data_IF_027471039030
#
_entry.id   IF_027471039030
#
_cell.length_a   1.000
_cell.length_b   1.000
_cell.length_c   1.000
_cell.angle_alpha   90.00
_cell.angle_beta   90.00
_cell.angle_gamma   90.00
#
_symmetry.space_group_name_H-M   'P 1'
#
loop_
_entity.id
_entity.type
_entity.pdbx_description
1 polymer ?
#
# COMPACT_ATOMS: atom_id res chain seq x y z
N UNK A 1 15.06 14.01 -14.11
CA UNK A 1 13.32 14.75 -13.78
C UNK A 1 13.85 16.02 -12.92
N UNK A 2 14.08 16.00 -11.94
CA UNK A 2 13.92 17.00 -10.95
C UNK A 2 14.50 18.42 -10.84
N UNK A 3 15.74 17.93 -11.49
CA UNK A 3 16.44 19.63 -11.94
C UNK A 3 15.59 20.91 -12.53
N UNK A 4 14.59 20.17 -13.34
CA UNK A 4 13.78 21.38 -13.86
C UNK A 4 13.22 22.23 -12.90
N UNK A 5 12.65 21.54 -11.52
CA UNK A 5 12.15 22.54 -11.03
C UNK A 5 12.74 23.20 -10.09
N UNK A 6 14.20 23.31 -9.94
CA UNK A 6 15.13 24.42 -9.66
C UNK A 6 15.15 25.67 -9.96
N UNK A 7 14.98 26.39 -9.28
CA UNK A 7 15.60 27.75 -9.34
C UNK A 7 16.89 28.03 -9.17
N UNK A 8 17.36 28.81 -9.77
CA UNK A 8 18.45 30.10 -10.14
C UNK A 8 19.44 29.71 -9.24
N UNK A 9 19.18 29.64 -8.32
CA UNK A 9 19.66 29.39 -6.61
C UNK A 9 20.02 28.03 -6.43
N UNK A 10 19.55 26.94 -7.38
CA UNK A 10 19.67 25.25 -7.49
C UNK A 10 18.26 25.33 -6.45
N UNK A 11 17.41 25.92 -5.33
CA UNK A 11 16.19 25.48 -4.17
C UNK A 11 15.29 25.45 -5.58
N UNK A 12 14.36 24.30 -4.95
CA UNK A 12 13.12 24.15 -5.37
C UNK A 12 12.12 25.52 -5.59
N UNK A 13 11.63 25.82 -6.67
CA UNK A 13 10.74 26.79 -6.87
C UNK A 13 9.51 26.98 -6.17
N UNK A 14 9.53 28.28 -5.75
CA UNK A 14 8.05 28.70 -4.69
C UNK A 14 6.77 28.70 -5.68
N UNK A 15 6.82 28.37 -6.91
CA UNK A 15 5.21 28.18 -7.35
C UNK A 15 4.70 26.92 -7.24
N UNK A 16 5.82 25.72 -6.86
CA UNK A 16 5.55 24.62 -6.52
C UNK A 16 4.78 24.43 -5.01
N UNK A 17 4.94 25.64 -4.26
CA UNK A 17 4.21 25.94 -2.80
C UNK A 17 2.84 26.08 -3.45
N UNK A 18 1.61 26.20 -4.01
CA UNK A 18 0.55 26.26 -3.98
C UNK A 18 -0.51 25.27 -4.69
N UNK A 19 0.81 24.24 -5.54
CA UNK A 19 0.30 22.96 -6.17
C UNK A 19 0.72 21.87 -5.22
N UNK A 20 -0.78 21.73 -4.22
CA UNK A 20 -0.46 20.69 -3.03
C UNK A 20 -0.78 19.35 -4.10
N UNK A 21 -1.02 19.09 -5.06
CA UNK A 21 -1.20 17.64 -5.41
C UNK A 21 0.08 17.76 -6.47
N UNK A 22 0.52 18.51 -6.96
CA UNK A 22 2.51 18.29 -7.48
C UNK A 22 3.36 17.85 -6.17
N UNK A 23 2.71 18.69 -5.07
CA UNK A 23 4.04 18.13 -4.14
C UNK A 23 4.23 17.07 -3.43
N UNK A 24 2.51 16.47 -3.26
CA UNK A 24 2.40 15.22 -2.66
C UNK A 24 2.78 13.94 -3.82
N UNK A 25 2.33 14.34 -5.08
CA UNK A 25 3.19 13.22 -5.52
C UNK A 25 4.48 13.10 -5.99
N UNK A 26 5.66 14.60 -5.53
CA UNK A 26 6.94 14.58 -5.11
C UNK A 26 7.86 13.75 -4.21
N UNK A 27 6.52 14.14 -2.95
CA UNK A 27 6.51 13.61 -2.00
C UNK A 27 6.89 11.33 -1.75
N UNK A 28 5.82 11.33 -2.63
CA UNK A 28 5.31 9.67 -2.75
C UNK A 28 6.48 9.07 -3.59
N UNK A 29 6.79 9.79 -4.76
CA UNK A 29 8.33 9.11 -5.71
C UNK A 29 9.32 9.89 -4.93
N UNK A 30 9.69 10.41 -4.22
CA UNK A 30 10.86 10.23 -3.04
C UNK A 30 11.07 8.10 -2.27
N UNK A 31 9.94 7.94 -1.77
CA UNK A 31 10.00 7.13 -1.66
C UNK A 31 10.58 5.38 -2.36
N UNK A 32 10.02 5.50 -3.39
CA UNK A 32 10.13 4.71 -4.65
C UNK A 32 12.09 4.58 -4.71
N UNK A 33 12.61 5.41 -4.55
CA UNK A 33 13.92 5.29 -4.35
C UNK A 33 15.06 3.85 -3.99
N UNK A 34 15.88 4.38 -5.00
CA UNK A 34 17.41 2.54 -5.38
C UNK A 34 18.37 3.33 -4.84
N UNK A 35 18.85 2.82 -3.47
CA UNK A 35 20.57 3.79 -3.13
C UNK A 35 21.33 4.81 -3.94
N UNK A 36 21.53 6.07 -3.49
CA UNK A 36 22.49 7.04 -4.13
C UNK A 36 22.11 8.18 -4.33
N UNK A 37 20.64 8.39 -4.54
CA UNK A 37 20.40 10.31 -5.05
C UNK A 37 20.65 11.17 -4.22
N UNK A 38 21.25 11.65 -3.93
CA UNK A 38 21.57 12.92 -3.33
C UNK A 38 20.41 13.57 -3.30
N UNK A 39 19.53 13.64 -4.81
CA UNK A 39 18.83 15.24 -5.23
C UNK A 39 17.51 14.44 -4.79
N UNK A 40 17.11 13.42 -4.42
CA UNK A 40 15.82 12.49 -3.54
C UNK A 40 16.16 13.20 -2.17
N UNK A 41 16.83 12.65 -1.27
CA UNK A 41 17.01 13.19 -0.34
C UNK A 41 16.84 14.86 -0.10
N UNK A 42 17.27 15.34 -1.09
CA UNK A 42 16.62 16.95 -0.97
C UNK A 42 15.17 17.33 -0.91
N UNK A 43 14.87 16.24 -1.99
CA UNK A 43 13.43 16.86 -2.32
C UNK A 43 12.82 15.94 -1.59
N UNK A 44 12.63 15.11 -0.69
CA UNK A 44 11.87 14.52 0.59
C UNK A 44 11.84 15.36 1.77
N UNK A 45 13.21 16.10 2.20
CA UNK A 45 13.47 16.92 3.18
C UNK A 45 12.20 18.52 2.78
N UNK A 46 12.30 18.88 1.91
CA UNK A 46 11.40 19.65 0.81
C UNK A 46 10.24 19.65 0.98
N UNK A 47 9.86 18.33 0.19
CA UNK A 47 8.33 17.95 0.26
C UNK A 47 7.59 17.73 1.76
N UNK A 48 8.29 16.88 2.55
CA UNK A 48 7.71 16.93 3.68
C UNK A 48 7.97 18.17 4.57
N UNK A 49 9.16 19.64 4.73
CA UNK A 49 8.66 20.37 4.95
C UNK A 49 7.49 21.31 4.77
N UNK A 50 7.07 20.84 3.31
CA UNK A 50 6.15 22.13 2.33
C UNK A 50 4.82 21.34 3.29
N UNK A 51 4.38 19.76 3.08
CA UNK A 51 3.11 19.06 3.64
C UNK A 51 2.70 19.60 4.84
N UNK A 52 4.05 19.62 5.77
CA UNK A 52 3.87 19.87 6.98
C UNK A 52 3.46 20.91 7.63
N UNK A 53 3.69 22.02 6.50
CA UNK A 53 3.26 23.50 7.07
C UNK A 53 1.85 23.65 6.13
N UNK A 54 1.26 22.48 5.44
CA UNK A 54 -0.09 23.06 4.51
C UNK A 54 -0.76 22.42 5.78
N UNK A 55 -0.58 21.36 6.54
CA UNK A 55 -1.11 20.38 7.37
C UNK A 55 -1.23 21.62 8.44
N UNK A 56 -0.49 22.14 8.92
CA UNK A 56 -0.41 23.36 10.09
C UNK A 56 -1.46 24.47 9.67
N UNK A 57 -2.00 24.57 7.70
CA UNK A 57 -2.89 26.30 7.91
C UNK A 57 -3.94 25.43 7.70
N UNK A 58 -4.88 26.06 7.29
CA UNK A 58 -6.48 26.03 6.79
C UNK A 58 -6.45 25.55 5.90
N UNK A 59 -6.02 24.17 5.37
CA UNK A 59 -6.05 24.00 4.04
C UNK A 59 -7.44 22.99 4.37
N UNK A 60 -8.63 23.03 2.95
CA UNK A 60 -9.86 22.73 2.65
C UNK A 60 -9.76 21.21 2.81
N UNK A 61 -10.79 20.49 3.11
CA UNK A 61 -11.26 19.19 3.11
C UNK A 61 -11.74 18.55 1.69
N UNK A 62 -11.18 17.91 1.26
CA UNK A 62 -10.06 16.50 1.71
C UNK A 62 -9.37 16.52 1.57
N UNK A 63 -8.23 17.32 1.13
CA UNK A 63 -6.75 16.96 0.35
C UNK A 63 -5.83 17.22 1.85
N UNK A 64 -6.59 18.22 2.98
CA UNK A 64 -5.54 17.95 4.35
C UNK A 64 -5.40 16.42 4.67
N UNK A 65 -6.62 15.45 4.78
CA UNK A 65 -6.92 13.96 5.21
C UNK A 65 -5.43 13.51 4.39
N UNK A 66 -5.86 13.99 3.27
CA UNK A 66 -4.60 13.18 2.11
C UNK A 66 -3.56 13.42 2.08
N UNK A 67 -2.81 14.97 2.84
CA UNK A 67 -1.51 15.01 3.06
C UNK A 67 -1.27 14.33 4.25
N UNK A 68 -1.90 14.70 5.22
CA UNK A 68 -1.64 13.56 6.72
C UNK A 68 -1.84 12.25 6.70
N UNK A 69 -2.23 12.10 5.65
CA UNK A 69 -2.43 9.89 5.71
C UNK A 69 -0.60 9.64 5.06
N UNK A 70 -0.13 10.70 4.13
CA UNK A 70 0.95 10.51 2.93
C UNK A 70 1.92 10.58 3.96
N UNK A 71 2.24 11.38 4.87
CA UNK A 71 2.80 11.66 5.38
C UNK A 71 2.92 10.58 6.72
N UNK A 72 2.26 9.99 7.48
CA UNK A 72 2.16 9.14 8.16
C UNK A 72 2.62 7.69 7.53
N UNK A 73 2.16 7.46 6.47
CA UNK A 73 2.60 6.16 5.55
C UNK A 73 2.89 6.68 4.29
N UNK A 74 3.76 6.83 3.60
CA UNK A 74 4.06 6.30 2.07
C UNK A 74 3.28 5.50 1.67
N UNK A 75 2.52 5.86 0.09
CA UNK A 75 1.72 4.58 -0.46
C UNK A 75 2.98 3.22 -0.58
N UNK A 76 4.25 3.30 -1.00
CA UNK A 76 4.99 2.39 -1.48
C UNK A 76 5.76 2.08 -0.58
N UNK A 77 5.73 2.53 1.24
CA UNK A 77 5.77 1.77 1.93
C UNK A 77 4.75 0.77 2.84
N UNK A 78 3.96 1.37 2.43
CA UNK A 78 2.45 0.63 2.68
C UNK A 78 2.35 -0.86 2.01
N UNK A 79 1.47 -1.47 2.89
CA UNK A 79 1.20 -2.76 2.38
C UNK A 79 0.17 -2.41 1.31
N UNK A 80 0.23 -2.83 -0.23
CA UNK A 80 -0.72 -2.07 -0.99
C UNK A 80 -2.29 -2.59 -0.95
N UNK A 81 -2.67 -2.82 -0.30
CA UNK A 81 -4.22 -3.44 0.32
C UNK A 81 -4.86 -2.98 1.34
N UNK A 82 -3.96 -1.84 2.28
CA UNK A 82 -4.06 -0.65 3.29
C UNK A 82 -4.33 -0.02 2.58
N UNK A 83 -3.37 0.47 1.54
CA UNK A 83 -4.06 1.65 0.24
C UNK A 83 -5.15 2.03 -0.18
N UNK A 84 -5.57 0.68 -0.89
CA UNK A 84 -6.53 0.77 -1.62
C UNK A 84 -8.06 0.59 -0.23
N UNK A 85 -7.96 0.15 0.72
CA UNK A 85 -8.99 0.46 1.93
C UNK A 85 -8.78 1.52 2.15
N UNK A 86 -8.47 2.70 2.47
CA UNK A 86 -7.82 4.08 2.65
C UNK A 86 -8.54 4.97 1.49
N UNK A 87 -7.96 4.59 0.29
CA UNK A 87 -8.64 5.27 -1.01
C UNK A 87 -9.87 4.76 -1.31
N UNK A 88 -10.40 3.80 -0.72
CA UNK A 88 -12.13 3.87 -1.20
C UNK A 88 -12.99 4.40 0.02
N UNK A 89 -12.55 4.59 1.32
CA UNK A 89 -13.03 5.43 2.19
C UNK A 89 -12.99 7.03 2.18
N UNK A 90 -11.55 6.93 1.38
CA UNK A 90 -11.56 8.76 1.12
C UNK A 90 -12.19 9.04 -0.27
N UNK A 91 -12.66 8.19 -1.27
CA UNK A 91 -13.32 7.93 -2.37
C UNK A 91 -15.17 8.03 -1.86
N UNK A 92 -15.27 7.77 -0.62
CA UNK A 92 -16.80 7.71 -0.42
C UNK A 92 -16.98 9.10 0.15
N UNK A 93 -16.27 9.97 0.61
CA UNK A 93 -16.57 10.89 1.46
C UNK A 93 -16.30 12.32 0.40
N UNK A 94 -16.52 12.03 -0.91
CA UNK A 94 -16.17 13.07 -1.64
C UNK A 94 -16.94 13.25 -2.48
N UNK A 95 -17.87 14.52 -3.08
CA UNK A 95 -18.54 15.05 -3.37
C UNK A 95 -18.94 14.45 -5.18
N UNK A 96 -17.52 14.73 -5.71
CA UNK A 96 -17.38 14.92 -7.08
C UNK A 96 -16.68 13.37 -7.65
N UNK A 97 -16.83 12.49 -6.67
CA UNK A 97 -16.58 11.29 -6.89
C UNK A 97 -17.45 10.07 -8.11
N UNK A 98 -16.64 9.98 -8.41
CA UNK A 98 -16.28 8.61 -9.92
C UNK A 98 -17.09 7.24 -9.44
N UNK A 99 -18.54 7.27 -9.63
CA UNK A 99 -19.27 6.17 -8.55
C UNK A 99 -18.73 5.01 -9.39
N UNK A 100 -18.96 4.87 -10.60
CA UNK A 100 -18.57 3.53 -11.12
C UNK A 100 -17.13 2.82 -10.71
N UNK A 101 -16.15 3.68 -10.39
CA UNK A 101 -14.56 3.37 -10.16
C UNK A 101 -14.68 3.24 -8.90
N UNK A 102 -15.52 4.23 -7.79
CA UNK A 102 -15.42 3.38 -6.34
C UNK A 102 -15.83 2.26 -6.11
N UNK A 103 -17.68 1.77 -7.18
CA UNK A 103 -18.07 0.67 -7.13
C UNK A 103 -16.82 -0.60 -7.59
N UNK A 104 -16.09 -0.28 -8.75
CA UNK A 104 -15.72 -1.42 -9.13
C UNK A 104 -14.00 -1.62 -8.30
N UNK A 105 -13.59 -0.33 -7.28
CA UNK A 105 -12.59 -0.78 -6.05
C UNK A 105 -13.35 -1.65 -4.88
N UNK A 106 -14.57 -0.93 -5.05
CA UNK A 106 -15.31 -1.80 -3.85
C UNK A 106 -15.67 -2.99 -4.02
N UNK A 107 -16.30 -3.54 -5.33
CA UNK A 107 -16.05 -5.04 -5.61
C UNK A 107 -14.79 -5.84 -5.48
N UNK A 108 -13.79 -5.30 -6.21
CA UNK A 108 -12.59 -5.92 -6.13
C UNK A 108 -11.89 -6.25 -4.80
N UNK A 109 -11.95 -5.20 -3.92
CA UNK A 109 -11.38 -5.37 -2.17
C UNK A 109 -12.65 -6.46 -1.94
N UNK A 110 -13.69 -6.51 -1.88
CA UNK A 110 -14.51 -7.88 -1.38
C UNK A 110 -13.91 -9.04 -1.54
N UNK A 111 -13.98 -9.15 -3.00
CA UNK A 111 -13.63 -10.17 -4.11
C UNK A 111 -12.21 -10.76 -3.41
N UNK A 112 -11.40 -9.94 -3.02
CA UNK A 112 -9.61 -10.04 -2.72
C UNK A 112 -10.31 -10.52 -1.05
N UNK A 113 -10.47 -10.15 -0.31
CA UNK A 113 -10.91 -10.34 1.19
C UNK A 113 -11.46 -11.64 1.30
N UNK A 114 -12.43 -12.24 0.52
CA UNK A 114 -13.26 -13.14 0.29
C UNK A 114 -12.31 -14.70 0.05
N UNK A 115 -11.07 -14.14 -0.73
CA UNK A 115 -10.38 -15.28 -1.39
C UNK A 115 -9.55 -15.18 -0.18
N UNK A 116 -8.81 -14.23 0.79
CA UNK A 116 -7.83 -14.56 1.66
C UNK A 116 -9.06 -15.19 2.53
N UNK A 117 -10.09 -14.90 3.23
CA UNK A 117 -10.95 -15.15 4.29
C UNK A 117 -10.89 -16.95 3.73
N UNK A 118 -10.80 -17.59 2.94
CA UNK A 118 -11.10 -18.52 2.14
C UNK A 118 -9.79 -19.69 2.24
N UNK A 119 -8.79 -19.09 2.20
CA UNK A 119 -7.31 -19.37 2.05
C UNK A 119 -6.73 -19.78 3.64
N UNK A 120 -7.18 -18.52 4.38
CA UNK A 120 -7.06 -18.59 6.00
C UNK A 120 -8.05 -19.84 6.73
N UNK A 121 -8.88 -19.83 6.42
CA UNK A 121 -9.50 -21.30 6.65
C UNK A 121 -8.98 -22.35 5.99
N UNK A 122 -8.50 -22.35 4.91
CA UNK A 122 -8.26 -23.77 4.20
C UNK A 122 -6.79 -24.04 5.15
N UNK A 123 -6.16 -22.87 4.79
CA UNK A 123 -5.07 -23.19 6.12
C UNK A 123 -4.90 -23.52 7.28
N UNK A 124 -5.58 -22.62 7.65
CA UNK A 124 -6.11 -23.02 9.68
C UNK A 124 -6.46 -24.80 9.62
N UNK A 125 -7.17 -25.39 8.76
CA UNK A 125 -7.38 -26.58 8.43
C UNK A 125 -6.84 -27.44 8.26
N UNK A 126 -5.67 -27.03 7.45
CA UNK A 126 -4.36 -27.73 7.17
C UNK A 126 -3.66 -28.11 8.12
N UNK A 127 -3.53 -26.60 8.93
CA UNK A 127 -2.18 -27.04 10.24
C UNK A 127 -3.14 -28.09 11.04
N UNK A 128 -4.54 -27.75 11.48
CA UNK A 128 -5.04 -28.60 12.08
C UNK A 128 -5.07 -30.01 11.88
N UNK A 129 -4.89 -30.72 10.64
CA UNK A 129 -4.48 -31.98 10.08
C UNK A 129 -3.27 -32.38 10.25
N UNK A 130 -1.92 -31.32 9.86
CA UNK A 130 -1.04 -31.79 10.60
C UNK A 130 -0.95 -32.03 11.70
N UNK A 131 -1.43 -31.53 13.09
CA UNK A 131 -1.08 -31.61 14.30
C UNK A 131 -1.52 -32.71 14.41
N UNK A 132 -2.59 -33.83 13.99
CA UNK A 132 -2.69 -35.04 13.99
C UNK A 132 -1.77 -35.94 13.37
N UNK A 133 -1.26 -35.72 12.50
CA UNK A 133 0.31 -36.80 12.24
C UNK A 133 1.39 -36.45 13.35
N UNK A 134 1.48 -35.48 14.43
CA UNK A 134 2.02 -36.09 15.29
C UNK A 134 1.75 -36.88 16.05
N UNK A 135 0.64 -37.69 15.99
CA UNK A 135 0.65 -38.39 17.13
C UNK A 135 1.09 -39.57 16.19
N UNK A 136 2.13 -40.36 17.45
CA UNK A 136 2.97 -41.97 16.55
C UNK A 136 1.87 -43.23 16.49
N UNK A 137 -0.22 -43.03 16.43
CA UNK A 137 -0.50 -44.09 16.35
C UNK A 137 -1.17 -43.36 14.86
N UNK A 138 -1.01 -42.72 14.40
CA UNK A 138 -1.25 -41.89 12.70
C UNK A 138 -0.69 -41.95 11.84
N UNK A 139 -0.57 -42.33 10.77
CA UNK A 139 0.13 -42.24 9.69
C UNK A 139 -0.85 -41.76 8.51
N UNK A 140 -0.50 -41.00 7.62
CA UNK A 140 -1.15 -40.04 6.72
C UNK A 140 -1.04 -40.70 5.91
N UNK A 141 -2.28 -40.95 4.96
CA UNK A 141 -2.14 -41.70 3.17
C UNK A 141 -1.37 -40.37 2.79
N UNK A 142 -0.78 -41.31 1.45
CA UNK A 142 0.00 -40.24 0.74
C UNK A 142 -0.84 -39.13 -0.46
N UNK A 143 -1.90 -39.39 -0.76
CA UNK A 143 -2.76 -38.83 -0.81
C UNK A 143 -3.30 -37.41 -0.26
N UNK A 144 -3.75 -37.84 1.46
CA UNK A 144 -4.04 -36.75 2.48
C UNK A 144 -2.48 -35.84 2.66
N UNK A 145 -1.53 -36.77 2.65
CA UNK A 145 -0.12 -35.56 2.62
C UNK A 145 -0.61 -34.43 2.03
N UNK A 146 -0.47 -35.25 0.16
CA UNK A 146 0.38 -34.16 -0.85
C UNK A 146 -0.91 -33.30 -0.40
N UNK A 147 -1.89 -33.09 -0.10
CA UNK A 147 -3.49 -32.22 -0.04
C UNK A 147 -3.23 -31.55 0.63
N UNK A 148 -2.69 -31.65 1.81
CA UNK A 148 -2.29 -30.52 3.17
C UNK A 148 -0.85 -29.70 2.69
N UNK A 149 0.10 -30.61 2.54
CA UNK A 149 1.14 -30.20 1.87
C UNK A 149 1.41 -29.33 0.48
N UNK A 150 0.17 -29.31 0.16
CA UNK A 150 -0.06 -27.95 -0.89
C UNK A 150 -0.51 -27.13 -0.51
N UNK A 151 -1.20 -27.17 0.47
CA UNK A 151 -2.13 -26.25 0.93
C UNK A 151 -1.15 -25.32 1.93
N UNK A 152 -0.13 -25.43 2.99
CA UNK A 152 0.58 -25.20 3.62
C UNK A 152 1.89 -24.77 2.93
N UNK A 153 2.17 -25.24 2.01
CA UNK A 153 3.43 -25.07 1.26
C UNK A 153 3.25 -23.75 0.31
N UNK A 154 1.70 -24.23 -0.75
CA UNK A 154 1.70 -22.86 -1.93
C UNK A 154 0.94 -21.58 -1.13
N UNK A 155 0.30 -21.35 -0.25
CA UNK A 155 0.34 -20.07 0.85
C UNK A 155 0.95 -19.18 1.17
N UNK A 156 2.10 -19.65 1.27
CA UNK A 156 3.17 -18.82 1.62
C UNK A 156 3.72 -17.99 0.62
N UNK A 157 3.75 -18.53 -0.91
CA UNK A 157 3.73 -18.10 -2.35
C UNK A 157 3.02 -17.11 -2.29
N UNK A 158 1.88 -16.90 -2.27
CA UNK A 158 0.27 -16.31 -2.62
C UNK A 158 0.30 -15.04 -1.37
N UNK A 159 0.51 -15.36 -0.15
CA UNK A 159 1.28 -14.16 0.91
C UNK A 159 2.43 -13.23 0.28
N UNK A 160 3.55 -13.50 -0.21
CA UNK A 160 4.95 -13.28 -0.70
C UNK A 160 4.37 -12.24 -1.78
N UNK A 161 3.61 -13.20 -2.74
CA UNK A 161 3.26 -12.14 -3.98
C UNK A 161 2.63 -11.24 -3.76
N UNK A 162 1.90 -11.52 -2.86
CA UNK A 162 0.44 -10.05 -2.03
C UNK A 162 1.42 -8.76 -1.60
N UNK A 163 2.60 -9.02 -0.99
CA UNK A 163 3.26 -8.39 -0.50
C UNK A 163 4.80 -7.38 -1.27
N UNK A 164 4.63 -8.12 -2.40
CA UNK A 164 5.80 -7.31 -3.19
C UNK A 164 5.38 -6.71 -4.25
N UNK A 165 5.49 -5.85 -4.52
CA UNK A 165 4.93 -5.36 -5.93
C UNK A 165 5.86 -5.74 -7.18
N UNK A 166 5.43 -5.98 -7.55
CA UNK A 166 6.09 -6.73 -9.14
C UNK A 166 6.48 -4.98 -9.51
N UNK A 167 7.85 -5.30 -9.61
CA UNK A 167 9.32 -4.52 -10.02
C UNK A 167 9.30 -3.84 -11.01
#
# INVERSE_FOLDING_TARGET
VFKKFKDGNRNLTSSLVTDVPGMLSLYETTHLKTYGEDIIEEALAFSTDHLNSIVATHSPYPLKKQVEYALKQPYHKGTPRLEVKYYISFSEEHEERNETLLKLAKLRFSIMQSIYLKEMKDLVKAYLTEVKWCNPSYVPTIEEYLSVALITGATTILTVMAHFPEG
#
